data_IF_285704327430
#
_entry.id   IF_285704327430
#
_cell.length_a   1.000
_cell.length_b   1.000
_cell.length_c   1.000
_cell.angle_alpha   90.00
_cell.angle_beta   90.00
_cell.angle_gamma   90.00
#
_symmetry.space_group_name_H-M   'P 1'
#
loop_
_entity.id
_entity.type
_entity.pdbx_description
1 polymer ?
#
# COMPACT_ATOMS: atom_id res chain seq x y z
N UNK A 1 13.46 16.92 -6.47
CA UNK A 1 13.02 15.73 -7.39
C UNK A 1 13.61 14.64 -6.72
N UNK A 2 13.01 13.53 -7.61
CA UNK A 2 12.73 12.39 -7.33
C UNK A 2 14.06 11.69 -8.28
N UNK A 3 14.78 10.68 -7.96
CA UNK A 3 16.23 10.23 -9.24
C UNK A 3 15.09 8.59 -9.16
N UNK A 4 15.50 8.09 -10.34
CA UNK A 4 15.56 6.63 -10.77
C UNK A 4 17.00 5.53 -9.91
N UNK A 5 15.99 4.70 -9.12
CA UNK A 5 16.57 4.01 -8.37
C UNK A 5 16.81 2.89 -9.10
N UNK A 6 16.54 2.25 -10.26
CA UNK A 6 16.63 1.24 -11.22
C UNK A 6 17.88 1.70 -11.98
N UNK A 7 18.35 2.74 -12.49
CA UNK A 7 19.38 3.22 -13.22
C UNK A 7 20.22 3.09 -11.80
N UNK A 8 20.52 3.55 -10.67
CA UNK A 8 21.03 3.96 -9.61
C UNK A 8 22.05 2.66 -9.04
N UNK A 9 20.82 1.71 -9.26
CA UNK A 9 21.19 0.02 -8.79
C UNK A 9 22.14 -0.21 -9.88
N UNK A 10 21.50 -0.26 -11.58
CA UNK A 10 22.38 -0.55 -12.37
C UNK A 10 23.72 -0.37 -12.92
N UNK A 11 23.73 0.69 -12.60
CA UNK A 11 25.04 0.94 -12.67
C UNK A 11 26.26 0.68 -11.45
N UNK A 12 26.18 0.47 -10.26
CA UNK A 12 26.51 0.52 -9.13
C UNK A 12 26.74 -1.18 -9.60
N UNK A 13 25.90 -1.78 -9.90
CA UNK A 13 25.90 -3.49 -10.01
C UNK A 13 26.83 -3.55 -11.19
N UNK A 14 26.69 -2.87 -12.55
CA UNK A 14 28.34 -2.40 -13.06
C UNK A 14 29.38 -2.28 -12.82
N UNK A 15 29.64 -1.53 -12.07
CA UNK A 15 30.71 -0.96 -11.32
C UNK A 15 31.26 -2.40 -10.22
N UNK A 16 30.77 -2.85 -9.66
CA UNK A 16 31.27 -4.18 -8.98
C UNK A 16 31.56 -5.16 -9.81
N UNK A 17 31.31 -5.33 -11.25
CA UNK A 17 31.64 -6.07 -12.55
C UNK A 17 30.45 -7.29 -12.19
N UNK A 18 29.15 -7.44 -11.61
CA UNK A 18 28.23 -8.20 -11.45
C UNK A 18 27.33 -8.42 -12.85
N UNK A 19 27.47 -9.33 -13.99
CA UNK A 19 26.75 -9.86 -14.52
C UNK A 19 25.28 -10.21 -14.25
N UNK A 20 24.31 -8.95 -14.22
CA UNK A 20 23.44 -8.68 -13.50
C UNK A 20 22.54 -7.79 -14.36
N UNK A 21 21.31 -7.28 -14.17
CA UNK A 21 20.10 -6.28 -14.91
C UNK A 21 18.64 -6.07 -13.77
N UNK A 22 18.88 -5.31 -13.44
CA UNK A 22 17.57 -5.33 -12.77
C UNK A 22 16.24 -4.59 -14.42
N UNK A 23 15.16 -5.45 -14.22
CA UNK A 23 14.48 -5.54 -15.90
C UNK A 23 13.04 -5.24 -15.02
N UNK A 24 13.17 -5.12 -13.88
CA UNK A 24 11.41 -4.65 -13.32
C UNK A 24 11.84 -4.22 -11.67
N UNK A 25 10.86 -2.72 -11.33
CA UNK A 25 10.41 -2.40 -10.00
C UNK A 25 9.01 -2.57 -10.15
N UNK A 26 9.15 -3.53 -8.69
CA UNK A 26 7.97 -3.92 -8.26
C UNK A 26 7.43 -3.70 -7.06
N UNK A 27 5.98 -3.15 -7.14
CA UNK A 27 5.56 -2.76 -5.37
C UNK A 27 5.29 -4.67 -4.79
N UNK A 28 5.10 -4.67 -3.64
CA UNK A 28 4.91 -5.71 -2.71
C UNK A 28 3.97 -6.27 -3.40
N UNK A 29 2.94 -5.61 -2.85
CA UNK A 29 1.73 -6.26 -3.44
C UNK A 29 1.47 -6.87 -4.94
N UNK A 30 1.69 -6.11 -5.78
CA UNK A 30 1.92 -6.85 -7.39
C UNK A 30 2.92 -7.76 -6.91
N UNK A 31 3.47 -8.09 -6.83
CA UNK A 31 4.67 -8.99 -6.34
C UNK A 31 3.42 -10.17 -6.00
N UNK A 32 3.42 -10.00 -4.88
CA UNK A 32 2.00 -11.01 -4.20
C UNK A 32 1.25 -11.45 -5.12
N UNK A 33 0.27 -10.37 -5.91
CA UNK A 33 -0.85 -10.84 -7.47
C UNK A 33 -0.04 -11.41 -7.72
N UNK A 34 1.28 -11.01 -8.55
CA UNK A 34 2.25 -11.82 -9.72
C UNK A 34 1.97 -13.84 -9.21
N UNK A 35 2.44 -13.99 -8.01
CA UNK A 35 3.45 -15.09 -7.25
C UNK A 35 1.89 -15.99 -7.43
N UNK A 36 1.17 -15.65 -6.65
CA UNK A 36 0.13 -15.91 -6.62
C UNK A 36 -0.89 -16.19 -8.08
N UNK A 37 -0.81 -15.28 -8.88
CA UNK A 37 -1.32 -16.01 -10.35
C UNK A 37 -0.49 -16.41 -11.32
N UNK A 38 0.87 -16.97 -11.02
CA UNK A 38 1.65 -17.64 -11.58
C UNK A 38 1.32 -19.07 -11.31
N UNK A 39 0.13 -19.41 -10.13
CA UNK A 39 -0.15 -21.06 -9.86
C UNK A 39 -1.70 -20.99 -10.00
N UNK A 40 -2.20 -20.03 -10.22
CA UNK A 40 -4.00 -19.88 -10.51
C UNK A 40 -4.39 -18.96 -11.35
N UNK A 41 -4.87 -19.05 -12.48
CA UNK A 41 -5.46 -17.98 -13.04
C UNK A 41 -6.33 -17.31 -12.34
N UNK A 42 -7.14 -18.03 -12.04
CA UNK A 42 -8.31 -17.25 -11.07
C UNK A 42 -7.99 -15.81 -10.02
N UNK A 43 -6.82 -15.77 -9.78
CA UNK A 43 -6.29 -14.80 -9.23
C UNK A 43 -6.45 -13.55 -9.08
N UNK A 44 -7.65 -12.61 -9.53
CA UNK A 44 -7.56 -11.00 -9.36
C UNK A 44 -7.04 -10.23 -8.65
N UNK A 45 -7.31 -10.28 -7.38
CA UNK A 45 -6.64 -9.35 -6.19
C UNK A 45 -5.72 -9.99 -5.32
N UNK A 46 -4.74 -9.02 -4.52
CA UNK A 46 -4.08 -9.54 -4.04
C UNK A 46 -3.99 -8.49 -3.03
N UNK A 47 -3.80 -8.65 -1.41
CA UNK A 47 -4.18 -7.86 -0.12
C UNK A 47 -2.82 -7.88 0.69
N UNK A 48 -2.34 -6.76 1.18
CA UNK A 48 -1.21 -7.56 2.45
C UNK A 48 -1.83 -6.70 3.65
N UNK A 49 -2.17 -7.45 4.54
CA UNK A 49 -2.62 -7.19 6.02
C UNK A 49 -1.56 -7.72 6.94
N UNK A 50 -0.82 -6.67 7.52
CA UNK A 50 0.29 -6.56 8.10
C UNK A 50 0.39 -5.26 9.11
N UNK A 51 1.67 -5.15 9.28
CA UNK A 51 2.10 -3.48 9.61
C UNK A 51 1.45 -2.27 8.96
N UNK A 52 1.67 -2.33 7.47
CA UNK A 52 1.14 -1.77 6.73
C UNK A 52 0.06 -2.55 6.11
N UNK A 53 -0.98 -1.63 5.12
CA UNK A 53 -2.25 -2.35 4.25
C UNK A 53 -2.04 -1.71 2.87
N UNK A 54 -2.27 -2.70 2.24
CA UNK A 54 -2.46 -2.36 0.84
C UNK A 54 -3.00 -3.45 -0.46
N UNK A 55 -3.48 -2.81 -1.24
CA UNK A 55 -4.22 -4.03 -2.12
C UNK A 55 -4.02 -4.06 -3.39
N UNK A 56 -3.64 -4.47 -4.46
CA UNK A 56 -3.94 -4.42 -5.89
C UNK A 56 -4.70 -5.63 -6.36
N UNK A 57 -5.10 -5.21 -7.98
CA UNK A 57 -6.16 -6.19 -8.97
C UNK A 57 -6.05 -5.99 -10.27
N UNK A 58 -6.34 -7.04 -11.01
CA UNK A 58 -6.10 -6.80 -12.35
C UNK A 58 -7.47 -5.97 -13.00
N UNK A 59 -7.01 -5.06 -13.38
CA UNK A 59 -8.17 -3.68 -14.27
C UNK A 59 -7.75 -4.02 -15.93
N UNK A 60 -9.39 -4.30 -16.31
CA UNK A 60 -9.22 -3.63 -17.82
C UNK A 60 -8.52 -2.08 -18.21
N UNK A 61 -7.96 -2.48 -19.49
CA UNK A 61 -7.22 -1.12 -19.76
C UNK A 61 -8.23 -0.10 -20.49
N UNK A 62 -9.50 -0.69 -20.90
CA UNK A 62 -10.54 0.06 -21.43
C UNK A 62 -11.36 0.99 -20.25
N UNK A 63 -11.00 0.86 -18.93
CA UNK A 63 -12.03 1.85 -18.12
C UNK A 63 -10.82 2.61 -16.69
N UNK A 64 -9.40 2.47 -17.50
CA UNK A 64 -8.51 3.34 -17.33
C UNK A 64 -8.37 4.94 -17.91
N UNK A 65 -9.31 5.78 -17.04
CA UNK A 65 -9.01 6.84 -18.43
C UNK A 65 -7.91 7.99 -18.63
N UNK A 66 -7.45 7.54 -16.90
CA UNK A 66 -6.15 8.43 -16.98
C UNK A 66 -4.63 7.34 -17.84
N UNK A 67 -4.97 6.40 -18.38
CA UNK A 67 -3.93 5.35 -19.25
C UNK A 67 -3.98 5.74 -20.63
N UNK A 68 -3.48 7.01 -20.69
CA UNK A 68 -3.31 7.20 -22.50
C UNK A 68 -1.92 7.03 -22.74
N UNK A 69 -2.02 6.30 -24.07
CA UNK A 69 -0.83 5.73 -24.80
C UNK A 69 -0.99 4.47 -25.07
N UNK A 70 0.46 3.62 -24.95
CA UNK A 70 0.57 2.05 -25.28
C UNK A 70 -0.23 1.55 -24.07
N UNK A 71 -1.22 0.52 -24.48
CA UNK A 71 -1.63 -0.05 -23.53
C UNK A 71 -1.18 -1.53 -23.66
N UNK A 72 -1.02 -2.68 -23.13
CA UNK A 72 -0.34 -3.34 -22.94
C UNK A 72 -1.52 -4.58 -24.06
N UNK A 73 -0.87 -5.84 -24.62
CA UNK A 73 -1.43 -6.14 -25.58
C UNK A 73 -2.53 -7.03 -25.09
N UNK A 74 -2.25 -7.83 -23.53
CA UNK A 74 -3.17 -8.64 -23.02
C UNK A 74 -4.57 -7.84 -22.69
N UNK A 75 -4.50 -6.33 -22.61
CA UNK A 75 -5.79 -5.31 -22.57
C UNK A 75 -5.98 -5.53 -21.24
N UNK A 76 -4.90 -6.21 -20.58
CA UNK A 76 -5.18 -6.05 -18.96
C UNK A 76 -4.03 -5.26 -18.06
N UNK A 77 -4.23 -4.37 -16.89
CA UNK A 77 -3.16 -3.81 -16.08
C UNK A 77 -3.35 -4.25 -14.54
N UNK A 78 -2.71 -4.83 -13.73
CA UNK A 78 -2.11 -4.23 -12.35
C UNK A 78 -2.44 -3.39 -11.70
N UNK A 79 -3.56 -2.73 -11.04
CA UNK A 79 -3.95 -1.66 -10.04
C UNK A 79 -3.61 -1.93 -9.07
N UNK A 80 -1.73 -0.61 -8.68
CA UNK A 80 -1.41 -0.75 -6.99
C UNK A 80 -2.36 0.28 -6.64
N UNK A 81 -3.21 0.10 -5.24
CA UNK A 81 -4.40 0.76 -5.49
C UNK A 81 -3.42 1.99 -4.13
N UNK A 82 -2.60 1.54 -3.40
CA UNK A 82 -1.74 2.09 -2.13
C UNK A 82 -3.23 2.69 -1.67
N UNK A 83 -4.38 1.71 -0.87
CA UNK A 83 -5.84 2.16 -0.54
C UNK A 83 -5.48 2.53 0.79
N UNK A 84 -4.07 2.30 1.74
CA UNK A 84 -4.25 3.23 3.29
C UNK A 84 -4.07 4.49 3.46
N UNK A 85 -3.83 4.89 2.42
CA UNK A 85 -4.39 6.49 2.33
C UNK A 85 -5.86 7.05 2.15
N UNK A 86 -6.78 5.85 1.79
CA UNK A 86 -8.33 6.23 1.96
C UNK A 86 -8.81 6.74 3.26
N UNK A 87 -9.49 8.09 2.75
CA UNK A 87 -10.36 8.49 4.10
C UNK A 87 -11.69 8.91 4.15
N UNK A 88 -12.04 8.58 2.64
CA UNK A 88 -13.16 9.12 2.90
C UNK A 88 -14.46 8.45 3.09
N UNK A 89 -15.42 9.26 4.00
CA UNK A 89 -16.71 8.30 4.61
C UNK A 89 -15.88 7.49 5.49
N UNK A 90 -15.22 7.49 6.24
CA UNK A 90 -14.62 6.45 7.10
C UNK A 90 -15.86 7.14 8.37
N UNK A 91 -16.19 5.90 9.71
CA UNK A 91 -16.88 6.04 10.33
C UNK A 91 -15.59 6.50 11.43
N UNK A 92 -15.00 7.66 11.83
CA UNK A 92 -14.07 7.71 12.54
C UNK A 92 -14.00 7.90 14.10
N UNK A 93 -14.07 7.83 14.77
CA UNK A 93 -13.92 7.61 16.42
C UNK A 93 -12.98 9.25 16.84
N UNK A 94 -13.39 9.49 17.69
CA UNK A 94 -12.44 10.42 18.68
C UNK A 94 -11.10 9.81 18.58
N UNK A 95 -10.99 8.52 19.25
CA UNK A 95 -9.69 7.78 19.06
C UNK A 95 -9.19 7.46 18.31
N UNK A 96 -9.58 7.51 16.96
CA UNK A 96 -8.93 7.02 15.45
C UNK A 96 -8.50 8.44 15.31
N UNK A 97 -8.98 9.71 15.18
CA UNK A 97 -8.34 11.12 15.02
C UNK A 97 -7.15 11.67 16.15
N UNK A 98 -7.69 11.19 17.34
CA UNK A 98 -6.24 11.11 18.59
C UNK A 98 -5.16 10.50 17.83
N UNK A 99 -5.46 9.02 17.52
CA UNK A 99 -4.11 8.67 16.84
C UNK A 99 -3.62 9.14 15.75
N UNK A 100 -4.07 9.54 14.53
CA UNK A 100 -3.92 10.25 13.67
C UNK A 100 -3.03 11.60 14.29
N UNK A 101 -3.55 12.14 14.71
CA UNK A 101 -3.35 13.59 15.26
C UNK A 101 -1.72 13.50 15.76
N UNK A 102 -1.41 12.42 16.74
CA UNK A 102 -0.12 11.96 16.84
C UNK A 102 1.42 11.33 16.15
N UNK A 103 0.50 10.78 15.34
CA UNK A 103 1.59 9.95 14.30
C UNK A 103 2.31 10.84 13.80
N UNK A 104 3.25 10.06 13.34
CA UNK A 104 4.31 10.87 12.61
C UNK A 104 3.76 11.67 10.98
N UNK A 105 2.38 11.29 9.94
CA UNK A 105 1.98 11.79 9.43
C UNK A 105 0.55 11.98 9.47
N UNK A 106 0.40 13.16 10.59
CA UNK A 106 -0.71 13.45 10.73
C UNK A 106 -1.94 13.92 9.25
N UNK A 107 -2.96 13.60 9.22
CA UNK A 107 -3.83 13.19 7.62
C UNK A 107 -3.76 12.31 6.55
N UNK A 108 -2.34 11.82 6.82
CA UNK A 108 -2.65 11.05 6.03
C UNK A 108 -2.51 9.14 6.22
N UNK A 109 -2.44 8.05 5.52
CA UNK A 109 -3.17 6.93 5.87
C UNK A 109 -3.97 6.63 6.87
N UNK A 110 -4.96 7.38 6.75
CA UNK A 110 -6.07 7.09 7.32
C UNK A 110 -7.12 5.99 7.15
N UNK A 111 -7.02 4.75 6.50
CA UNK A 111 -7.62 3.78 6.57
C UNK A 111 -6.42 2.87 7.25
N UNK A 112 -5.57 2.92 6.71
CA UNK A 112 -4.51 2.06 7.15
C UNK A 112 -4.30 2.07 8.69
N UNK A 113 -4.52 3.86 9.63
CA UNK A 113 -4.30 3.59 10.83
C UNK A 113 -5.23 3.12 11.42
N UNK A 114 -6.94 3.09 10.62
CA UNK A 114 -8.23 2.34 11.47
C UNK A 114 -8.02 0.36 11.46
N UNK A 115 -7.56 0.13 10.80
CA UNK A 115 -7.67 -1.46 10.13
C UNK A 115 -6.59 -2.29 10.43
N UNK A 116 -5.30 -1.80 11.50
CA UNK A 116 -3.88 -2.23 11.16
C UNK A 116 -3.61 -2.24 12.66
N UNK A 117 -3.19 -3.94 12.80
CA UNK A 117 -2.26 -3.83 13.96
C UNK A 117 -1.43 -3.21 14.92
N UNK A 118 -0.92 -2.06 13.81
CA UNK A 118 0.28 -0.83 14.85
C UNK A 118 -0.97 0.16 15.48
N UNK A 119 -1.93 0.23 14.65
CA UNK A 119 -2.93 1.30 15.63
C UNK A 119 -4.17 0.59 16.43
N UNK A 120 -4.73 -0.73 16.29
CA UNK A 120 -5.46 -1.44 17.01
C UNK A 120 -5.22 -1.35 18.65
N UNK A 121 -3.90 -1.67 18.96
CA UNK A 121 -3.21 -1.26 20.41
C UNK A 121 -3.63 -0.35 21.11
N UNK A 122 -3.05 1.31 20.11
CA UNK A 122 -2.84 2.10 20.38
C UNK A 122 -4.85 2.83 20.73
N UNK A 123 -5.14 2.50 20.00
CA UNK A 123 -6.64 3.22 19.67
C UNK A 123 -7.34 2.82 21.38
N UNK A 124 -6.88 1.16 21.58
CA UNK A 124 -7.41 0.35 22.64
C UNK A 124 -6.88 0.99 24.23
N UNK A 125 -5.72 1.34 23.60
CA UNK A 125 -5.28 2.11 24.87
C UNK A 125 -5.61 3.10 25.40
N UNK A 126 -5.93 4.27 24.34
CA UNK A 126 -6.46 5.43 24.42
C UNK A 126 -7.92 5.59 25.23
N UNK A 127 -8.85 4.75 24.44
CA UNK A 127 -10.23 3.93 25.44
C UNK A 127 -10.18 3.69 26.56
N UNK A 128 -9.10 2.94 26.88
CA UNK A 128 -8.79 2.75 28.45
C UNK A 128 -8.31 3.74 29.23
N UNK A 129 -7.41 4.52 29.41
CA UNK A 129 -7.14 6.00 29.48
C UNK A 129 -8.52 7.17 29.79
N UNK A 130 -9.13 6.90 28.83
CA UNK A 130 -10.08 7.90 29.06
C UNK A 130 -10.99 7.42 30.08
N UNK A 131 -11.89 6.11 30.04
CA UNK A 131 -12.24 5.29 31.14
C UNK A 131 -11.83 5.19 32.38
N UNK A 132 -10.28 5.15 32.64
CA UNK A 132 -10.06 5.10 33.97
C UNK A 132 -9.99 7.09 34.39
N UNK A 133 -9.55 7.69 33.74
CA UNK A 133 -9.84 8.94 34.26
C UNK A 133 -10.94 9.48 34.49
N UNK A 134 -12.07 8.85 33.88
CA UNK A 134 -13.65 9.29 34.06
C UNK A 134 -14.34 8.68 35.27
N UNK A 135 -13.66 7.29 35.97
CA UNK A 135 -13.79 6.72 37.14
C UNK A 135 -13.31 7.11 38.09
N UNK A 136 -12.43 8.24 38.17
CA UNK A 136 -11.61 9.11 39.06
C UNK A 136 -12.27 10.44 39.89
#
# INVERSE_FOLDING_TARGET
AGRDVVASLNEEMERQGLTMCVTALVNDTVATLAGARYWDDDVMVAMILGTGTNACYIEHTDVIPKLQGSKPSSGRMIINTEWGAFSNSLPLTEFDRDVDSASINPGEQIFEKTILGMYLGEIVRRILLKMANTTA
#
